data_IF_253825646981
#
_entry.id   IF_253825646981
#
_cell.length_a   1.000
_cell.length_b   1.000
_cell.length_c   1.000
_cell.angle_alpha   90.00
_cell.angle_beta   90.00
_cell.angle_gamma   90.00
#
_symmetry.space_group_name_H-M   'P 1'
#
loop_
_entity.id
_entity.type
_entity.pdbx_description
1 polymer ?
#
# COMPACT_ATOMS: atom_id res chain seq x y z
N UNK A 1 4.52 2.39 -0.95
CA UNK A 1 6.27 2.08 -1.46
C UNK A 1 6.84 1.11 -0.31
N UNK A 2 7.44 0.30 -0.27
CA UNK A 2 7.96 -1.15 0.18
C UNK A 2 9.08 -0.34 1.39
N UNK A 3 9.42 -0.51 2.59
CA UNK A 3 10.65 -0.37 2.99
C UNK A 3 12.09 -0.95 2.53
N UNK A 4 13.18 -0.09 2.72
CA UNK A 4 14.12 -0.75 2.28
C UNK A 4 14.45 -1.81 3.03
N UNK A 5 14.37 -2.22 3.94
CA UNK A 5 14.98 -3.00 5.29
C UNK A 5 13.84 -4.81 5.18
N UNK A 6 12.49 -3.99 4.73
CA UNK A 6 11.69 -5.30 3.94
C UNK A 6 12.42 -5.85 2.37
N UNK A 7 13.21 -4.92 1.64
CA UNK A 7 13.75 -5.28 0.23
C UNK A 7 14.79 -6.37 0.74
N UNK A 8 15.61 -5.92 1.77
CA UNK A 8 16.53 -6.15 2.15
C UNK A 8 16.56 -8.34 3.00
N UNK A 9 15.49 -8.40 3.26
CA UNK A 9 14.96 -9.79 3.29
C UNK A 9 14.61 -10.62 2.04
N UNK A 10 14.73 -9.84 1.03
CA UNK A 10 13.75 -10.64 -0.47
C UNK A 10 12.54 -10.47 -0.31
N UNK A 11 11.99 -9.53 -0.03
CA UNK A 11 10.81 -9.23 -0.08
C UNK A 11 10.20 -8.21 -0.55
N UNK A 12 9.23 -7.93 -1.12
CA UNK A 12 8.42 -6.69 -1.81
C UNK A 12 6.94 -6.66 -1.20
N UNK A 13 6.30 -5.41 -1.48
CA UNK A 13 5.05 -4.61 -1.47
C UNK A 13 4.67 -4.47 -2.74
N UNK A 14 3.73 -4.94 -3.72
CA UNK A 14 3.32 -4.26 -4.93
C UNK A 14 2.09 -3.93 -4.09
N UNK A 15 2.25 -2.52 -4.99
CA UNK A 15 0.73 -1.61 -4.69
C UNK A 15 0.62 -0.67 -6.17
N UNK A 16 -0.40 -0.04 -6.36
CA UNK A 16 -0.76 1.05 -6.74
C UNK A 16 -0.83 2.57 -6.31
N UNK A 17 -1.44 3.39 -7.24
CA UNK A 17 -1.54 4.57 -6.72
C UNK A 17 -3.38 4.47 -5.47
N UNK A 18 -3.21 5.33 -4.82
CA UNK A 18 -4.67 5.30 -3.77
C UNK A 18 -5.21 6.86 -4.69
N UNK A 19 -6.31 6.82 -5.49
CA UNK A 19 -7.19 8.35 -6.05
C UNK A 19 -7.32 9.02 -4.97
N UNK A 20 -7.61 10.53 -5.44
CA UNK A 20 -7.97 11.34 -4.29
C UNK A 20 -9.35 11.08 -3.70
N UNK A 21 -9.63 10.88 -2.78
CA UNK A 21 -10.74 11.07 -2.11
C UNK A 21 -11.07 9.56 -1.56
N UNK A 22 -9.97 8.59 -2.36
CA UNK A 22 -9.78 7.07 -1.65
C UNK A 22 -10.29 7.31 0.05
N UNK A 23 -10.79 6.32 0.78
CA UNK A 23 -11.12 6.09 2.10
C UNK A 23 -10.88 4.55 2.37
N UNK A 24 -10.10 3.66 3.19
CA UNK A 24 -10.61 2.61 2.94
C UNK A 24 -9.51 1.80 3.86
N UNK A 25 -9.10 0.43 4.14
CA UNK A 25 -7.71 -0.25 4.72
C UNK A 25 -7.60 -1.04 3.36
N UNK A 26 -6.85 -0.67 2.47
CA UNK A 26 -6.67 -0.86 1.07
C UNK A 26 -5.74 -2.34 1.25
N UNK A 27 -5.88 -3.06 0.11
CA UNK A 27 -5.06 -4.29 0.45
C UNK A 27 -3.40 -4.01 -0.44
N UNK A 28 -2.88 -4.92 -0.41
CA UNK A 28 -1.76 -4.78 -1.25
C UNK A 28 -1.32 -6.28 -1.32
N UNK A 29 -0.45 -7.12 -2.76
CA UNK A 29 0.59 -7.85 -2.78
C UNK A 29 1.45 -7.78 -1.78
N UNK A 30 2.20 -8.51 -1.05
CA UNK A 30 2.93 -9.52 -0.64
C UNK A 30 3.80 -10.33 -1.29
N UNK A 31 4.49 -10.14 -2.04
CA UNK A 31 5.80 -11.08 -2.62
C UNK A 31 7.24 -11.26 -1.89
N UNK A 32 7.25 -12.87 -1.70
CA UNK A 32 8.23 -13.00 -1.05
C UNK A 32 9.01 -14.08 -2.08
N UNK A 33 10.30 -13.30 -2.37
CA UNK A 33 11.30 -14.09 -3.31
C UNK A 33 12.17 -14.84 -2.46
N UNK A 34 12.40 -14.75 -0.94
CA UNK A 34 13.39 -15.13 -0.27
C UNK A 34 13.11 -16.58 -0.22
N UNK A 35 13.66 -17.55 -0.17
CA UNK A 35 13.70 -19.49 -0.70
C UNK A 35 13.09 -19.79 0.99
N UNK A 36 13.77 -19.29 2.06
CA UNK A 36 13.25 -19.81 3.29
C UNK A 36 12.02 -19.26 3.51
N UNK A 37 11.19 -18.13 3.08
CA UNK A 37 9.94 -17.72 3.51
C UNK A 37 10.46 -16.53 4.14
N UNK A 38 9.17 -16.13 4.86
CA UNK A 38 9.63 -14.46 5.53
C UNK A 38 7.75 -14.84 6.48
N UNK A 39 8.24 -14.05 7.93
CA UNK A 39 7.64 -13.91 8.79
C UNK A 39 7.47 -12.50 9.20
N UNK A 40 6.10 -12.21 9.29
CA UNK A 40 5.65 -10.74 9.72
C UNK A 40 5.43 -11.11 10.95
N UNK A 41 5.84 -10.08 12.29
CA UNK A 41 5.04 -10.27 13.10
C UNK A 41 3.64 -8.80 13.06
N UNK A 42 2.81 -9.36 13.72
CA UNK A 42 1.72 -7.71 13.95
C UNK A 42 1.90 -6.80 14.03
N UNK A 43 1.32 -5.94 13.02
CA UNK A 43 1.82 -4.45 13.13
C UNK A 43 3.20 -4.05 12.83
N UNK A 44 3.75 -5.11 12.34
CA UNK A 44 5.18 -4.85 11.89
C UNK A 44 4.69 -3.98 10.40
N UNK A 45 5.60 -2.32 10.33
CA UNK A 45 5.90 -1.35 9.13
C UNK A 45 6.13 -2.02 8.53
N UNK A 46 5.68 -1.88 7.16
CA UNK A 46 5.33 -3.31 6.06
C UNK A 46 5.99 -2.28 4.99
N UNK A 47 5.25 -1.16 4.84
CA UNK A 47 5.22 -0.12 3.77
C UNK A 47 4.94 1.32 4.19
N UNK A 48 5.50 2.54 3.84
CA UNK A 48 4.92 4.05 3.62
C UNK A 48 4.81 4.21 2.60
N UNK A 49 3.71 5.61 2.91
CA UNK A 49 2.05 6.22 2.50
C UNK A 49 3.20 7.27 2.40
N UNK A 50 3.34 7.55 0.30
CA UNK A 50 3.96 9.04 0.12
C UNK A 50 3.04 9.62 -0.72
N UNK A 51 2.29 11.08 -0.06
CA UNK A 51 1.73 12.13 -0.60
C UNK A 51 2.41 12.68 -1.67
N UNK A 52 1.48 12.78 -2.84
CA UNK A 52 1.81 13.62 -3.67
C UNK A 52 0.21 14.73 -3.66
N UNK A 53 0.81 16.22 -3.90
CA UNK A 53 -0.17 17.35 -4.51
C UNK A 53 -0.55 17.16 -5.64
N UNK A 54 -1.77 17.48 -5.89
CA UNK A 54 -2.30 17.47 -7.39
C UNK A 54 -2.35 18.88 -7.56
N UNK A 55 -1.53 18.77 -9.22
CA UNK A 55 -1.77 20.00 -10.09
C UNK A 55 -2.97 20.86 -9.55
N UNK A 56 -4.34 19.90 -9.50
CA UNK A 56 -5.51 20.83 -9.33
C UNK A 56 -6.52 19.85 -8.76
N UNK A 57 -7.61 20.66 -8.04
CA UNK A 57 -8.19 19.98 -7.34
C UNK A 57 -9.55 18.60 -7.92
N UNK A 58 -9.33 17.82 -7.37
CA UNK A 58 -11.03 16.92 -7.91
C UNK A 58 -12.13 17.23 -7.62
N UNK A 59 -13.13 17.56 -8.88
CA UNK A 59 -14.11 17.69 -8.63
C UNK A 59 -15.18 16.66 -8.08
N UNK A 60 -15.06 15.08 -8.23
CA UNK A 60 -15.13 14.30 -7.34
C UNK A 60 -14.47 13.85 -6.55
N UNK A 61 -14.21 13.03 -5.86
CA UNK A 61 -13.54 11.99 -5.23
C UNK A 61 -13.57 10.98 -5.64
N UNK A 62 -12.81 9.73 -5.68
CA UNK A 62 -12.97 8.23 -5.41
C UNK A 62 -14.47 7.58 -5.19
N UNK A 63 -14.92 7.31 -5.96
CA UNK A 63 -16.38 6.53 -5.95
C UNK A 63 -16.46 5.18 -6.24
N UNK A 64 -15.60 4.88 -6.16
CA UNK A 64 -15.45 3.12 -7.12
C UNK A 64 -15.67 2.16 -5.49
N UNK A 65 -16.01 1.04 -6.35
CA UNK A 65 -16.79 -0.23 -5.15
C UNK A 65 -15.37 -0.62 -4.54
N UNK A 66 -13.95 -0.42 -4.09
CA UNK A 66 -13.21 -0.15 -3.12
C UNK A 66 -13.18 1.39 -1.91
N UNK A 67 -14.16 1.74 -2.62
CA UNK A 67 -14.24 2.94 -1.48
C UNK A 67 -15.14 2.56 0.38
N UNK A 68 -14.33 2.79 0.76
CA UNK A 68 -14.71 2.28 2.26
C UNK A 68 -14.53 0.59 2.64
N UNK A 69 -13.42 0.23 1.91
CA UNK A 69 -12.82 -1.07 2.27
C UNK A 69 -12.23 -1.30 3.67
N UNK A 70 -13.12 -2.10 4.13
CA UNK A 70 -12.19 -3.13 5.34
C UNK A 70 -11.81 -1.86 6.70
N UNK A 71 -13.13 -0.81 6.24
CA UNK A 71 -12.96 0.11 7.26
C UNK A 71 -14.36 -0.70 8.96
#
# INVERSE_FOLDING_TARGET
KPRSSLLRCGVTIETAVWDAGYSGRSESLLVVFNEDGFRVKKDARVLQLLFYRLGERVSEGYSGVYQNENL
#
